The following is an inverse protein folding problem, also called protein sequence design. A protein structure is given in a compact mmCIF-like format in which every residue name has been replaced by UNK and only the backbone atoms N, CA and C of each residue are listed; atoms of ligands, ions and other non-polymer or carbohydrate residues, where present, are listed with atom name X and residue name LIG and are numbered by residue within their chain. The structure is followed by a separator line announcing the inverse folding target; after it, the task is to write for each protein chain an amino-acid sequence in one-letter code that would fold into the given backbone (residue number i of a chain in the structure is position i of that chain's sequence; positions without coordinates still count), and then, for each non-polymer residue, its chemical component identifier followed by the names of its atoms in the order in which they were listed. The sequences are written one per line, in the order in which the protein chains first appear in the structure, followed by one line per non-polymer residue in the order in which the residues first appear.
data_IF_967216593841
#
_entry.id   IF_967216593841
#
_cell.length_a   1.000
_cell.length_b   1.000
_cell.length_c   1.000
_cell.angle_alpha   90.00
_cell.angle_beta   90.00
_cell.angle_gamma   90.00
#
_symmetry.space_group_name_H-M   'P 1'
#
loop_
_entity.id
_entity.type
_entity.pdbx_description
1 polymer ?
#
# COMPACT_ATOMS: atom_id res chain seq x y z
N UNK A 1 1.85 54.48 -25.15
CA UNK A 1 1.15 53.19 -25.01
C UNK A 1 2.01 52.05 -24.47
N UNK A 2 1.74 51.37 -23.42
CA UNK A 2 2.44 50.56 -22.36
C UNK A 2 1.66 49.31 -22.90
N UNK A 3 1.96 48.45 -23.65
CA UNK A 3 2.44 47.16 -23.71
C UNK A 3 2.43 46.18 -22.75
N UNK A 4 1.37 46.39 -22.12
CA UNK A 4 1.12 44.85 -20.85
C UNK A 4 1.42 43.87 -21.72
N UNK A 5 3.16 43.18 -21.58
CA UNK A 5 2.99 41.70 -21.65
C UNK A 5 2.97 40.90 -20.44
N UNK A 6 1.92 40.46 -19.69
CA UNK A 6 1.58 39.92 -18.44
C UNK A 6 2.30 38.40 -19.07
N UNK A 7 3.43 38.36 -18.41
CA UNK A 7 4.22 37.11 -18.45
C UNK A 7 3.14 35.64 -17.84
N UNK A 8 2.71 34.77 -19.11
CA UNK A 8 2.60 33.69 -18.66
C UNK A 8 3.44 32.81 -18.84
N UNK A 9 3.86 31.64 -18.02
CA UNK A 9 5.09 30.86 -17.27
C UNK A 9 5.48 30.87 -16.39
N UNK A 10 5.29 30.20 -15.36
CA UNK A 10 5.64 28.94 -14.40
C UNK A 10 5.02 28.27 -13.71
N UNK A 11 4.21 27.70 -13.80
CA UNK A 11 3.51 26.64 -12.52
C UNK A 11 4.51 25.77 -12.28
N UNK A 12 5.45 25.99 -11.58
CA UNK A 12 6.67 24.96 -11.07
C UNK A 12 5.81 23.99 -9.76
N UNK A 13 5.60 23.31 -9.82
CA UNK A 13 5.85 21.82 -9.27
C UNK A 13 4.82 20.23 -9.93
N UNK A 14 3.68 21.00 -10.67
CA UNK A 14 2.84 20.16 -11.13
C UNK A 14 3.58 19.46 -12.82
N UNK A 15 4.15 18.28 -12.69
CA UNK A 15 5.28 17.57 -13.92
C UNK A 15 4.19 17.01 -15.30
N UNK A 16 2.92 16.74 -14.42
CA UNK A 16 1.94 16.06 -15.25
C UNK A 16 0.53 16.53 -15.19
N UNK A 17 0.15 17.35 -16.17
CA UNK A 17 -1.35 18.02 -16.67
C UNK A 17 -2.18 17.30 -17.07
N UNK A 18 -2.00 16.38 -18.02
CA UNK A 18 -3.11 15.61 -18.78
C UNK A 18 -3.92 14.61 -17.48
N UNK A 19 -5.07 15.05 -17.86
CA UNK A 19 -5.99 14.08 -17.07
C UNK A 19 -7.24 13.08 -17.68
N UNK A 20 -7.49 12.03 -17.02
CA UNK A 20 -8.58 11.68 -17.80
C UNK A 20 -9.86 11.81 -17.92
N UNK A 21 -10.80 11.16 -18.53
CA UNK A 21 -11.77 11.56 -18.31
C UNK A 21 -13.11 10.50 -18.08
N UNK A 22 -14.14 10.58 -17.17
CA UNK A 22 -14.89 8.98 -16.98
C UNK A 22 -15.43 8.54 -17.92
N UNK A 23 -15.88 9.27 -19.33
CA UNK A 23 -16.16 8.58 -20.75
C UNK A 23 -14.64 7.61 -21.33
N UNK A 24 -13.34 7.82 -20.91
CA UNK A 24 -12.21 7.23 -21.51
C UNK A 24 -12.59 5.76 -21.13
N UNK A 25 -12.19 4.78 -22.00
CA UNK A 25 -11.38 3.84 -21.81
C UNK A 25 -11.01 3.36 -20.54
N UNK A 26 -11.30 2.12 -20.05
CA UNK A 26 -10.18 1.85 -18.79
C UNK A 26 -8.87 1.57 -18.99
N UNK A 27 -8.09 1.22 -19.97
CA UNK A 27 -6.76 1.05 -20.25
C UNK A 27 -6.60 2.31 -20.52
N UNK A 28 -7.06 3.44 -21.23
CA UNK A 28 -6.98 4.53 -21.44
C UNK A 28 -6.86 5.61 -20.01
N UNK A 29 -7.32 5.15 -18.76
CA UNK A 29 -8.00 6.25 -17.34
C UNK A 29 -6.16 5.26 -16.89
N UNK A 30 -6.17 4.45 -16.92
CA UNK A 30 -4.90 3.65 -16.00
C UNK A 30 -3.79 4.18 -16.72
N UNK A 31 -3.18 4.21 -18.06
CA UNK A 31 -2.29 5.00 -18.61
C UNK A 31 -2.04 6.14 -17.97
N UNK A 32 -3.01 7.30 -18.22
CA UNK A 32 -3.18 8.54 -17.28
C UNK A 32 -2.99 8.46 -16.62
N UNK A 33 -3.41 7.94 -15.55
CA UNK A 33 -3.11 7.80 -13.77
C UNK A 33 -1.78 7.93 -13.48
N UNK A 34 -0.95 6.30 -14.41
CA UNK A 34 0.32 6.18 -14.21
C UNK A 34 1.24 6.93 -14.35
N UNK A 35 0.97 8.11 -15.17
CA UNK A 35 1.49 8.78 -15.93
C UNK A 35 1.26 10.00 -14.62
N UNK A 36 0.60 10.24 -14.56
CA UNK A 36 0.29 11.16 -13.12
C UNK A 36 0.80 10.71 -12.19
N UNK A 37 0.67 9.44 -11.26
CA UNK A 37 1.54 8.91 -10.16
C UNK A 37 2.97 8.95 -10.57
N UNK A 38 3.77 8.63 -11.38
CA UNK A 38 5.04 8.85 -11.72
C UNK A 38 5.57 10.28 -12.21
N UNK A 39 4.75 10.98 -12.38
CA UNK A 39 4.80 12.41 -12.60
C UNK A 39 4.52 13.27 -11.44
N UNK A 40 3.95 13.04 -10.47
CA UNK A 40 3.31 14.10 -9.42
C UNK A 40 4.06 13.59 -8.27
N UNK A 41 3.63 12.20 -8.10
CA UNK A 41 3.32 11.20 -6.77
C UNK A 41 4.69 10.64 -6.74
N UNK A 42 5.65 10.63 -7.30
CA UNK A 42 6.79 9.90 -7.25
C UNK A 42 7.92 11.10 -6.77
N UNK A 43 8.50 10.44 -5.31
CA UNK A 43 9.24 10.88 -4.49
C UNK A 43 10.11 9.58 -4.59
N UNK A 44 11.19 9.56 -4.82
CA UNK A 44 12.26 8.59 -5.14
C UNK A 44 12.29 7.21 -5.29
N UNK A 45 11.29 7.23 -6.18
CA UNK A 45 9.99 5.46 -6.16
C UNK A 45 9.05 5.17 -4.81
N UNK A 46 8.58 5.90 -3.81
CA UNK A 46 7.74 5.91 -3.12
C UNK A 46 6.85 6.98 -3.43
N UNK A 47 5.75 6.48 -3.26
CA UNK A 47 4.25 7.17 -3.81
C UNK A 47 3.61 8.03 -2.93
N UNK A 48 3.29 8.89 -2.98
CA UNK A 48 2.60 9.96 -2.18
C UNK A 48 1.68 9.71 -2.38
N UNK A 49 0.13 9.45 -1.41
CA UNK A 49 -1.13 8.99 -1.08
C UNK A 49 -1.53 10.54 -1.38
N UNK A 50 -0.82 11.56 -1.20
CA UNK A 50 -1.80 12.68 -1.68
C UNK A 50 -0.71 13.98 -1.95
N UNK A 51 -0.76 14.54 -2.79
CA UNK A 51 0.38 15.66 -3.04
C UNK A 51 -0.73 17.16 -3.40
N UNK A 52 0.08 18.11 -2.81
CA UNK A 52 -0.62 19.52 -2.57
C UNK A 52 0.24 20.37 -3.84
N UNK A 53 -0.15 20.90 -4.76
CA UNK A 53 0.63 21.56 -5.39
C UNK A 53 1.34 23.37 -5.07
N UNK A 54 1.76 23.90 -5.41
CA UNK A 54 2.17 24.88 -5.38
C UNK A 54 0.44 26.02 -5.86
N UNK A 55 0.40 27.50 -5.10
CA UNK A 55 1.18 27.54 -4.26
C UNK A 55 0.96 27.66 -2.52
N UNK A 56 0.41 26.12 -2.38
CA UNK A 56 0.34 25.63 -0.90
C UNK A 56 1.49 24.86 -0.90
N UNK A 57 2.03 23.93 -2.03
CA UNK A 57 2.71 23.05 -1.78
C UNK A 57 4.54 23.71 -1.72
N UNK A 58 5.92 22.80 -1.97
CA UNK A 58 6.99 23.34 -2.75
C UNK A 58 6.85 22.72 -4.26
N UNK A 59 7.87 23.62 -4.79
CA UNK A 59 8.50 23.15 -6.36
C UNK A 59 8.50 21.34 -6.57
N UNK A 60 8.46 21.04 -5.46
CA UNK A 60 8.47 19.97 -5.82
C UNK A 60 7.16 18.88 -4.48
N UNK A 61 5.93 18.72 -5.07
CA UNK A 61 4.69 18.73 -4.44
C UNK A 61 4.46 17.36 -3.86
N UNK A 62 5.82 17.08 -2.91
CA UNK A 62 5.90 15.52 -1.97
C UNK A 62 5.04 16.40 -0.35
N UNK A 63 4.20 16.64 -0.94
CA UNK A 63 3.46 17.42 0.67
C UNK A 63 1.72 16.95 0.84
N UNK A 64 1.27 17.07 2.23
CA UNK A 64 0.34 16.45 1.96
C UNK A 64 0.63 15.12 3.02
N UNK A 65 -0.71 14.48 3.32
CA UNK A 65 -0.65 13.13 4.17
C UNK A 65 0.23 12.20 3.52
N UNK A 66 1.00 11.60 4.39
CA UNK A 66 2.49 10.39 4.47
C UNK A 66 2.00 9.46 5.18
N UNK A 67 1.32 9.90 6.35
CA UNK A 67 1.07 8.11 7.12
C UNK A 67 0.76 7.09 6.34
N UNK A 68 0.74 7.27 5.28
CA UNK A 68 -0.03 5.98 4.36
C UNK A 68 0.92 5.28 3.06
N UNK A 69 2.11 6.58 3.29
CA UNK A 69 2.55 6.34 1.56
C UNK A 69 3.12 4.94 1.09
N UNK A 70 3.63 4.02 2.36
CA UNK A 70 3.42 2.39 1.99
C UNK A 70 2.49 1.76 1.08
N UNK A 71 1.68 2.04 1.67
CA UNK A 71 0.32 1.62 1.11
C UNK A 71 0.26 1.48 -0.82
N UNK A 72 -0.03 3.23 -1.55
CA UNK A 72 -0.09 3.08 -2.51
C UNK A 72 1.65 2.49 -2.97
N UNK A 73 2.87 2.69 -2.61
CA UNK A 73 4.23 2.44 -3.09
C UNK A 73 3.96 1.02 -3.15
N UNK A 74 2.95 0.26 -2.09
CA UNK A 74 3.50 -1.34 -2.18
C UNK A 74 2.19 -1.91 -3.51
N UNK A 75 0.80 -1.27 -3.81
CA UNK A 75 -0.06 -1.13 -4.94
C UNK A 75 0.51 -0.39 -5.87
N UNK A 76 1.60 0.40 -5.91
CA UNK A 76 2.08 0.57 -7.00
C UNK A 76 3.37 -1.09 -7.71
N UNK A 77 3.68 -1.23 -6.47
CA UNK A 77 5.02 -2.71 -6.87
C UNK A 77 4.07 -3.67 -7.19
N UNK A 78 3.09 -4.00 -6.75
CA UNK A 78 2.21 -4.82 -6.99
C UNK A 78 1.76 -4.86 -8.43
N UNK A 79 1.30 -3.63 -8.70
CA UNK A 79 0.42 -3.45 -9.82
C UNK A 79 1.92 -3.63 -11.33
N UNK A 80 2.90 -3.34 -10.99
CA UNK A 80 3.74 -3.34 -12.13
C UNK A 80 4.45 -4.86 -12.11
N UNK A 81 4.26 -5.30 -10.81
CA UNK A 81 4.86 -7.24 -10.83
C UNK A 81 3.90 -7.64 -11.79
N UNK A 82 2.71 -7.64 -11.38
CA UNK A 82 1.28 -7.86 -12.79
C UNK A 82 2.05 -7.82 -13.91
N UNK A 83 2.11 -6.46 -13.92
CA UNK A 83 2.14 -5.99 -15.25
C UNK A 83 3.35 -6.91 -16.08
N UNK A 84 4.46 -6.66 -15.32
CA UNK A 84 5.42 -7.26 -16.03
C UNK A 84 5.82 -8.67 -16.39
N UNK A 85 4.84 -9.39 -15.04
CA UNK A 85 4.34 -10.68 -15.76
C UNK A 85 3.75 -11.35 -16.41
N UNK A 86 2.54 -10.11 -17.14
CA UNK A 86 2.21 -10.46 -18.51
C UNK A 86 2.57 -10.00 -19.83
N UNK A 87 2.98 -8.36 -19.56
CA UNK A 87 4.58 -8.20 -21.10
C UNK A 87 5.71 -8.87 -20.98
N UNK A 88 6.29 -9.08 -19.95
CA UNK A 88 7.67 -8.87 -19.99
C UNK A 88 8.52 -7.78 -20.21
N UNK A 89 7.80 -6.80 -20.25
CA UNK A 89 8.77 -5.96 -20.77
C UNK A 89 9.89 -5.05 -19.78
N UNK A 90 10.97 -5.26 -19.72
CA UNK A 90 12.53 -4.92 -18.94
C UNK A 90 11.70 -3.89 -18.11
N UNK A 91 11.15 -2.61 -19.11
CA UNK A 91 10.69 -1.55 -18.42
C UNK A 91 10.24 -1.18 -16.70
N UNK A 92 8.88 -1.99 -17.16
CA UNK A 92 8.05 -2.56 -16.25
C UNK A 92 9.11 -2.97 -14.91
N UNK A 93 9.84 -4.26 -15.68
CA UNK A 93 10.37 -4.22 -14.00
C UNK A 93 11.73 -3.49 -13.99
N UNK A 94 12.54 -2.75 -14.12
CA UNK A 94 13.43 -1.20 -14.11
C UNK A 94 11.99 -0.38 -13.27
N UNK A 95 10.90 0.20 -13.52
CA UNK A 95 10.37 0.56 -12.53
C UNK A 95 9.84 0.04 -11.54
N UNK A 96 9.30 -1.30 -11.24
CA UNK A 96 9.22 -2.06 -10.32
C UNK A 96 10.67 -2.18 -8.92
N UNK A 97 11.54 -2.24 -9.82
CA UNK A 97 12.65 -2.14 -9.03
C UNK A 97 13.07 -0.64 -8.37
N UNK A 98 12.88 0.57 -8.58
CA UNK A 98 12.83 1.50 -8.31
C UNK A 98 11.82 1.98 -7.16
N UNK A 99 10.85 1.05 -7.23
CA UNK A 99 9.47 1.54 -6.10
C UNK A 99 10.39 0.52 -5.86
N UNK A 100 10.70 -0.75 -5.67
CA UNK A 100 10.58 -1.41 -4.24
C UNK A 100 12.22 -0.95 -3.61
N UNK A 101 12.69 -0.05 -4.25
CA UNK A 101 14.33 0.51 -3.71
C UNK A 101 13.75 1.55 -2.63
N UNK A 102 13.06 2.24 -3.07
CA UNK A 102 11.78 2.82 -1.72
C UNK A 102 11.23 2.41 -0.92
N UNK A 103 11.22 1.12 -0.93
CA UNK A 103 10.85 0.32 -0.02
C UNK A 103 11.57 0.00 1.23
N UNK A 104 13.16 -0.61 0.27
CA UNK A 104 14.20 -0.75 0.70
C UNK A 104 14.73 0.59 2.10
N UNK A 105 14.67 2.11 1.18
CA UNK A 105 14.84 3.20 2.10
C UNK A 105 13.77 3.48 3.35
N UNK A 106 12.82 3.20 2.85
CA UNK A 106 11.80 3.16 4.32
C UNK A 106 12.48 2.54 5.69
N UNK A 107 13.08 1.05 5.28
CA UNK A 107 13.84 0.85 6.17
C UNK A 107 15.64 1.81 6.68
N UNK A 108 15.76 2.03 5.67
CA UNK A 108 17.71 2.24 6.07
C UNK A 108 17.06 3.79 6.42
N UNK A 109 15.84 4.60 6.40
CA UNK A 109 16.21 5.84 6.53
C UNK A 109 16.05 6.05 8.33
N UNK A 110 15.36 4.72 8.71
CA UNK A 110 15.80 5.21 10.69
C UNK A 110 16.66 4.38 11.10
N UNK A 111 17.49 3.67 10.25
CA UNK A 111 19.41 3.36 10.74
C UNK A 111 18.86 2.08 11.61
N UNK A 112 17.63 1.38 11.75
CA UNK A 112 17.64 0.69 12.48
C UNK A 112 17.19 -0.96 11.52
N UNK A 113 18.07 -1.73 12.25
CA UNK A 113 17.47 -2.75 11.11
C UNK A 113 15.93 -3.43 11.85
N UNK A 114 15.53 -3.63 10.25
CA UNK A 114 13.67 -4.20 11.10
C UNK A 114 12.75 -2.56 11.10
N UNK A 115 13.25 -1.83 11.81
CA UNK A 115 12.33 -0.64 11.10
C UNK A 115 11.84 -0.10 10.62
N UNK A 116 11.01 -0.33 9.70
CA UNK A 116 10.71 0.47 8.91
C UNK A 116 9.91 2.03 8.61
N UNK A 117 10.14 2.87 8.05
CA UNK A 117 9.50 4.10 8.37
C UNK A 117 7.88 4.33 7.49
N UNK A 118 6.97 5.03 7.94
CA UNK A 118 5.74 5.06 7.23
C UNK A 118 5.79 5.99 6.04
N UNK A 119 6.76 7.21 6.19
CA UNK A 119 7.66 7.62 4.98
C UNK A 119 8.48 8.35 5.12
N UNK A 120 9.04 8.83 3.83
CA UNK A 120 10.43 9.67 4.29
C UNK A 120 10.67 11.10 3.00
N UNK A 121 10.89 12.26 3.55
CA UNK A 121 11.08 13.60 3.21
C UNK A 121 12.39 13.88 2.99
N UNK A 122 13.27 14.44 1.65
CA UNK A 122 14.66 15.45 1.74
C UNK A 122 14.45 15.94 2.30
N UNK A 123 14.86 16.68 3.82
CA UNK A 123 14.97 18.21 4.31
C UNK A 123 15.34 17.53 5.50
N UNK A 124 16.11 18.79 5.81
CA UNK A 124 16.86 19.15 6.96
C UNK A 124 15.89 19.73 8.16
N UNK A 125 14.78 20.37 8.02
CA UNK A 125 14.06 20.54 8.55
C UNK A 125 12.41 20.40 8.38
N UNK A 126 11.77 20.83 9.26
CA UNK A 126 10.06 20.39 9.25
C UNK A 126 9.44 21.12 8.36
N UNK A 127 8.85 20.00 7.49
CA UNK A 127 7.78 20.64 6.45
C UNK A 127 6.65 21.17 6.81
N UNK A 128 6.07 22.01 6.27
CA UNK A 128 4.67 22.27 6.91
C UNK A 128 3.61 21.94 7.09
N UNK A 129 3.55 20.60 6.21
CA UNK A 129 2.18 19.71 6.72
C UNK A 129 2.52 18.50 8.05
N UNK A 130 3.87 18.47 8.53
CA UNK A 130 4.28 17.92 9.16
C UNK A 130 3.51 17.95 10.66
N UNK A 131 3.07 19.71 10.80
CA UNK A 131 2.79 19.69 11.62
C UNK A 131 1.22 20.44 11.63
N UNK A 132 0.56 20.13 10.80
CA UNK A 132 -1.05 19.96 10.40
C UNK A 132 -1.61 18.81 10.40
N UNK A 133 -0.81 17.46 9.80
CA UNK A 133 -1.29 16.30 10.21
C UNK A 133 -1.68 15.66 11.67
N UNK A 134 -2.26 14.96 12.06
CA UNK A 134 -2.98 14.33 13.41
C UNK A 134 -1.46 13.36 14.08
N UNK A 135 -0.62 13.34 12.84
CA UNK A 135 0.68 12.15 13.53
C UNK A 135 1.68 13.06 13.42
N UNK A 136 2.82 13.57 14.63
CA UNK A 136 3.78 14.18 14.73
C UNK A 136 5.00 13.34 15.05
N UNK A 137 4.97 12.38 14.53
CA UNK A 137 6.84 11.31 15.05
C UNK A 137 7.40 11.35 14.24
N UNK A 138 8.16 12.46 13.63
CA UNK A 138 9.01 13.00 12.38
C UNK A 138 10.25 12.99 13.50
N UNK A 139 11.02 12.36 12.78
CA UNK A 139 12.39 12.14 12.94
C UNK A 139 13.54 12.71 12.23
N UNK A 140 14.77 13.13 12.38
CA UNK A 140 16.27 13.16 11.53
C UNK A 140 16.24 11.72 11.29
N UNK A 141 16.99 11.61 10.34
CA UNK A 141 17.49 10.74 9.84
C UNK A 141 18.81 10.22 10.54
N UNK A 142 19.43 9.60 11.26
CA UNK A 142 20.85 9.47 11.26
C UNK A 142 21.49 8.43 10.58
N UNK A 143 20.56 7.86 9.65
CA UNK A 143 21.84 7.24 8.82
C UNK A 143 21.57 7.29 7.36
N UNK A 144 21.12 8.18 6.92
CA UNK A 144 20.56 8.72 5.79
C UNK A 144 20.89 10.83 6.06
N UNK A 145 21.93 11.47 6.46
CA UNK A 145 21.16 13.07 7.05
C UNK A 145 21.20 13.89 5.44
N UNK A 146 20.40 14.79 5.53
CA UNK A 146 19.29 15.22 5.08
C UNK A 146 17.98 14.36 4.85
N UNK A 147 17.91 13.67 5.77
CA UNK A 147 16.66 12.96 5.47
C UNK A 147 15.85 13.18 6.62
N UNK A 148 14.28 13.57 6.86
CA UNK A 148 13.52 13.10 8.26
C UNK A 148 12.77 12.04 7.70
N UNK A 149 11.92 11.50 8.51
CA UNK A 149 10.99 9.81 8.44
C UNK A 149 10.19 9.94 9.04
N UNK A 150 8.94 9.40 8.92
CA UNK A 150 8.08 9.27 10.18
C UNK A 150 7.79 8.03 10.51
N UNK A 151 7.60 8.20 12.22
CA UNK A 151 7.41 6.73 12.88
C UNK A 151 6.15 5.69 13.44
N UNK A 152 6.34 5.52 14.20
CA UNK A 152 4.87 4.66 14.70
C UNK A 152 4.06 3.69 13.83
N UNK A 153 4.93 2.59 12.99
CA UNK A 153 3.99 1.82 12.05
C UNK A 153 2.99 1.15 12.28
N UNK A 154 2.05 1.12 11.64
CA UNK A 154 0.98 0.22 12.11
C UNK A 154 0.37 -0.96 11.26
N UNK A 155 -0.31 -1.68 11.51
CA UNK A 155 -0.32 -3.46 11.16
C UNK A 155 -0.60 -3.40 9.47
N UNK A 156 -1.76 -2.22 9.41
CA UNK A 156 -1.71 -2.30 7.49
C UNK A 156 -0.39 -1.98 7.07
N UNK A 157 0.46 -1.12 7.08
CA UNK A 157 1.23 -0.87 6.49
C UNK A 157 2.53 -2.68 6.61
N UNK A 158 2.12 -2.76 7.50
CA UNK A 158 2.88 -4.31 8.08
C UNK A 158 2.50 -5.23 6.77
N UNK A 159 0.72 -5.29 6.50
CA UNK A 159 0.59 -6.12 5.59
C UNK A 159 1.38 -5.60 3.78
N UNK A 160 1.08 -4.06 3.86
CA UNK A 160 1.25 -3.79 2.68
C UNK A 160 2.89 -4.18 2.22
N UNK A 161 3.61 -4.06 3.00
CA UNK A 161 5.39 -4.73 2.99
C UNK A 161 4.95 -6.07 2.60
N UNK A 162 4.40 -6.83 3.12
CA UNK A 162 4.09 -8.19 2.73
C UNK A 162 4.10 -8.70 1.54
N UNK A 163 2.75 -8.29 1.55
CA UNK A 163 1.93 -8.07 -0.24
C UNK A 163 2.60 -7.69 -1.07
N UNK A 164 2.86 -6.42 -0.75
CA UNK A 164 3.63 -5.95 -2.11
C UNK A 164 5.33 -6.94 -2.44
N UNK A 165 5.93 -6.41 -1.37
CA UNK A 165 7.34 -7.03 -1.42
C UNK A 165 7.47 -8.86 -2.14
N UNK A 166 5.97 -9.61 -1.27
CA UNK A 166 6.19 -10.87 -1.91
C UNK A 166 5.58 -10.84 -3.16
N UNK A 167 4.76 -10.09 -3.43
CA UNK A 167 3.99 -10.26 -4.87
C UNK A 167 5.70 -9.67 -5.91
N UNK A 168 5.95 -8.57 -5.67
CA UNK A 168 7.07 -8.65 -6.33
C UNK A 168 8.37 -9.83 -6.45
N UNK A 169 8.75 -10.17 -5.59
CA UNK A 169 9.54 -11.24 -5.15
C UNK A 169 9.73 -12.56 -5.75
N UNK A 170 8.05 -12.84 -6.01
CA UNK A 170 7.12 -14.12 -7.26
C UNK A 170 7.23 -13.91 -8.22
N UNK A 171 6.88 -12.65 -8.95
CA UNK A 171 6.57 -12.08 -10.07
C UNK A 171 7.26 -11.50 -11.16
N UNK A 172 8.46 -10.52 -10.70
CA UNK A 172 9.02 -9.23 -11.24
C UNK A 172 10.42 -9.71 -10.94
N UNK A 173 10.67 -9.63 -9.40
CA UNK A 173 12.51 -9.39 -9.56
C UNK A 173 13.69 -11.03 -9.97
N UNK A 174 14.56 -10.16 -10.48
CA UNK A 174 15.49 -11.09 -11.00
C UNK A 174 16.37 -11.43 -9.92
N UNK A 175 17.11 -12.68 -9.67
CA UNK A 175 17.96 -13.06 -8.68
C UNK A 175 18.95 -12.49 -7.72
N UNK A 176 19.06 -11.01 -8.04
CA UNK A 176 19.26 -9.96 -7.41
C UNK A 176 18.41 -9.08 -6.25
N UNK A 177 17.40 -8.96 -7.04
CA UNK A 177 16.48 -8.46 -6.36
C UNK A 177 15.47 -9.56 -5.36
N UNK A 178 15.61 -10.27 -5.73
CA UNK A 178 15.16 -11.73 -4.93
C UNK A 178 15.57 -11.68 -4.00
N UNK A 179 16.99 -11.38 -3.18
CA UNK A 179 17.84 -11.44 -2.18
C UNK A 179 17.87 -10.24 -1.34
N UNK A 180 17.23 -9.01 -2.17
CA UNK A 180 17.47 -8.00 -1.68
C UNK A 180 15.87 -7.81 -0.50
N UNK A 181 15.08 -8.20 -1.64
CA UNK A 181 13.48 -8.62 -1.05
C UNK A 181 13.81 -9.29 0.56
N UNK A 182 14.31 -10.53 0.36
CA UNK A 182 14.55 -12.10 1.13
C UNK A 182 15.00 -10.95 2.34
N UNK A 183 16.24 -10.50 2.25
CA UNK A 183 16.91 -9.58 3.10
C UNK A 183 15.94 -8.40 4.21
N UNK A 184 15.60 -8.02 3.23
CA UNK A 184 14.27 -6.64 4.10
C UNK A 184 13.53 -7.76 4.95
N UNK A 185 12.61 -8.61 4.36
CA UNK A 185 11.72 -9.54 5.30
C UNK A 185 12.34 -10.23 6.26
N UNK A 186 13.36 -10.60 6.07
CA UNK A 186 13.89 -11.21 7.40
C UNK A 186 14.69 -10.28 8.71
N UNK A 187 15.05 -9.19 8.21
CA UNK A 187 15.01 -8.00 8.83
C UNK A 187 13.96 -7.96 9.74
N UNK A 188 12.51 -7.63 9.00
CA UNK A 188 11.55 -6.89 9.32
C UNK A 188 10.96 -7.66 9.97
N UNK A 189 10.72 -8.66 9.56
CA UNK A 189 9.57 -10.05 10.35
C UNK A 189 10.38 -10.61 11.66
N UNK A 190 11.76 -10.94 11.17
CA UNK A 190 12.62 -10.98 12.06
C UNK A 190 12.57 -10.66 13.98
N UNK A 191 12.70 -9.17 13.39
CA UNK A 191 12.53 -8.42 14.49
C UNK A 191 10.89 -8.36 15.53
N UNK A 192 9.95 -8.69 14.08
CA UNK A 192 8.49 -8.55 14.57
C UNK A 192 8.43 -9.84 15.89
N UNK A 193 9.30 -11.05 15.46
CA UNK A 193 8.69 -12.53 16.08
C UNK A 193 9.66 -11.97 17.34
N UNK A 194 10.77 -11.49 17.18
CA UNK A 194 11.92 -11.37 18.35
C UNK A 194 11.02 -10.53 19.30
N UNK A 195 10.54 -9.58 19.01
CA UNK A 195 9.52 -8.93 19.61
C UNK A 195 7.90 -9.65 20.03
N UNK A 196 8.14 -10.58 20.12
CA UNK A 196 6.88 -11.33 20.43
C UNK A 196 5.48 -11.09 19.83
N UNK A 197 5.82 -10.60 18.55
CA UNK A 197 5.10 -10.61 17.73
C UNK A 197 4.24 -9.22 17.32
N UNK A 198 5.23 -7.96 18.08
CA UNK A 198 4.95 -6.64 18.16
C UNK A 198 5.65 -5.79 16.89
N UNK A 199 5.12 -5.06 15.96
CA UNK A 199 6.08 -3.67 15.82
C UNK A 199 6.08 -2.99 16.94
N UNK A 200 7.38 -2.72 17.27
CA UNK A 200 7.87 -1.64 18.26
C UNK A 200 8.66 -0.46 17.05
N UNK A 201 9.08 0.07 17.73
CA UNK A 201 9.04 1.56 17.48
C UNK A 201 10.42 1.66 17.62
N UNK A 202 11.45 2.95 17.75
CA UNK A 202 12.72 3.40 18.07
C UNK A 202 12.68 3.14 19.52
N UNK A 203 11.34 3.68 19.93
CA UNK A 203 12.07 3.60 21.67
C UNK A 203 11.84 2.35 22.26
N UNK A 204 11.48 1.49 21.39
CA UNK A 204 11.42 -0.46 22.03
C UNK A 204 10.28 -0.84 22.21
N UNK A 205 8.89 0.16 22.22
CA UNK A 205 7.83 0.21 23.01
C UNK A 205 7.01 -0.62 21.53
N UNK A 206 5.33 -1.16 21.53
CA UNK A 206 4.70 -1.98 20.89
C UNK A 206 4.27 0.18 20.03
N UNK A 207 4.29 -0.15 18.48
CA UNK A 207 3.45 1.04 18.29
C UNK A 207 2.09 1.31 17.71
N UNK A 208 1.72 2.21 18.13
CA UNK A 208 -0.06 2.20 18.25
C UNK A 208 -0.73 1.28 17.70
N UNK A 209 -0.67 1.04 16.69
CA UNK A 209 -1.79 -0.26 15.94
C UNK A 209 -0.49 -1.42 15.40
N UNK A 210 0.33 -1.82 16.29
CA UNK A 210 1.28 -2.89 16.02
C UNK A 210 1.05 -4.04 16.62
N UNK A 211 -0.17 -4.82 17.30
CA UNK A 211 -0.37 -5.79 17.68
C UNK A 211 -0.34 -7.23 17.18
N UNK A 212 -0.14 -7.86 17.46
CA UNK A 212 -0.07 -9.09 16.93
C UNK A 212 0.17 -10.30 17.81
N UNK A 213 0.61 -9.67 18.83
CA UNK A 213 1.25 -10.68 20.21
C UNK A 213 0.28 -11.35 20.42
N UNK A 214 0.32 -13.04 20.16
CA UNK A 214 -0.82 -13.50 20.97
C UNK A 214 -0.85 -13.52 22.54
N UNK A 215 0.08 -13.22 23.38
CA UNK A 215 -0.54 -12.33 24.92
C UNK A 215 -1.22 -11.55 25.27
N UNK A 216 -1.16 -10.80 24.36
CA UNK A 216 -2.11 -9.45 24.02
C UNK A 216 -3.58 -9.72 23.57
N UNK A 217 -4.81 -8.90 23.87
CA UNK A 217 -5.45 -8.64 23.07
C UNK A 217 -5.48 -8.02 21.99
N UNK A 218 -6.08 -8.72 20.88
CA UNK A 218 -6.15 -8.33 19.51
C UNK A 218 -6.90 -8.52 18.08
N UNK A 219 -7.11 -8.13 17.56
CA UNK A 219 -8.30 -8.12 16.35
C UNK A 219 -8.23 -9.63 15.99
N UNK A 220 -8.96 -10.41 15.27
CA UNK A 220 -9.08 -11.80 14.32
C UNK A 220 -8.06 -10.97 12.86
N UNK A 221 -8.15 -10.03 12.79
CA UNK A 221 -7.43 -9.81 11.48
C UNK A 221 -5.90 -9.73 11.98
N UNK A 222 -5.83 -9.16 12.69
CA UNK A 222 -4.04 -9.28 12.98
C UNK A 222 -3.75 -10.40 13.02
N UNK A 223 -4.39 -11.71 13.29
CA UNK A 223 -3.98 -13.02 13.24
C UNK A 223 -3.89 -13.42 11.89
N UNK A 224 -4.78 -13.22 10.98
CA UNK A 224 -4.53 -13.24 9.63
C UNK A 224 -3.34 -12.81 9.03
N UNK A 225 -3.12 -11.71 8.93
CA UNK A 225 -1.84 -11.19 8.51
C UNK A 225 -0.97 -11.73 9.20
N UNK A 226 -0.48 -12.18 10.43
CA UNK A 226 0.65 -12.75 10.99
C UNK A 226 0.93 -13.79 10.29
N UNK A 227 -0.21 -14.94 10.09
CA UNK A 227 0.32 -16.32 9.41
C UNK A 227 0.86 -15.48 7.98
N UNK A 228 -0.42 -14.53 6.89
CA UNK A 228 0.39 -14.19 6.25
C UNK A 228 1.72 -14.20 6.00
N UNK A 229 2.03 -12.84 6.87
CA UNK A 229 3.62 -12.30 6.74
C UNK A 229 4.84 -13.21 7.30
N UNK A 230 4.14 -13.97 8.29
CA UNK A 230 5.26 -15.52 8.35
C UNK A 230 5.50 -16.04 7.37
N UNK A 231 4.17 -16.53 6.32
CA UNK A 231 4.43 -17.54 5.54
C UNK A 231 5.02 -16.85 4.07
N UNK A 232 4.59 -15.72 4.27
CA UNK A 232 5.45 -15.02 2.83
C UNK A 232 7.23 -14.99 3.29
N UNK A 233 7.56 -14.25 4.41
CA UNK A 233 8.74 -14.57 5.42
C UNK A 233 9.61 -15.79 4.75
N UNK A 234 8.80 -16.73 5.23
CA UNK A 234 9.50 -18.63 5.16
C UNK A 234 9.71 -18.32 3.82
N UNK A 235 8.84 -18.16 2.62
CA UNK A 235 8.56 -18.37 1.32
C UNK A 235 10.21 -17.52 0.41
N UNK A 236 10.62 -16.31 1.13
CA UNK A 236 11.15 -15.52 0.43
C UNK A 236 12.48 -16.18 0.85
N UNK A 237 12.82 -16.56 2.39
CA UNK A 237 14.16 -16.54 2.68
C UNK A 237 14.75 -18.19 3.14
N UNK A 238 13.51 -18.73 2.87
CA UNK A 238 13.56 -20.33 3.30
C UNK A 238 13.96 -20.30 4.58
N UNK A 239 14.04 -19.69 5.71
CA UNK A 239 14.61 -19.61 6.72
C UNK A 239 13.55 -20.56 7.88
N UNK A 240 13.69 -21.37 8.64
CA UNK A 240 12.93 -22.19 9.31
C UNK A 240 12.24 -21.72 10.48
N UNK A 241 12.79 -20.71 10.64
CA UNK A 241 12.14 -19.72 12.01
C UNK A 241 10.60 -19.18 11.77
N UNK A 242 10.76 -18.85 10.55
CA UNK A 242 9.31 -18.03 10.44
C UNK A 242 8.58 -19.29 10.44
N UNK A 243 8.56 -20.82 10.07
CA UNK A 243 7.82 -21.42 9.67
C UNK A 243 7.49 -22.56 10.94
N UNK A 244 8.54 -22.52 11.62
CA UNK A 244 8.22 -22.60 13.40
C UNK A 244 7.65 -22.15 13.78
N UNK A 245 7.36 -20.57 14.03
CA UNK A 245 6.89 -19.68 14.56
C UNK A 245 4.87 -19.69 13.58
N UNK A 246 5.10 -19.91 12.85
CA UNK A 246 3.72 -20.09 11.96
C UNK A 246 2.98 -21.18 12.51
N UNK A 247 3.79 -22.35 12.92
CA UNK A 247 2.75 -23.40 13.38
C UNK A 247 2.64 -23.27 15.10
N UNK A 248 3.88 -22.53 15.69
CA UNK A 248 3.79 -22.33 16.86
C UNK A 248 2.19 -21.22 17.27
N UNK A 249 2.02 -20.51 16.49
CA UNK A 249 0.90 -19.14 16.55
C UNK A 249 -0.37 -20.36 16.30
N UNK A 250 -0.46 -21.71 15.20
CA UNK A 250 -1.88 -22.15 15.04
C UNK A 250 -1.79 -23.17 16.17
N UNK A 251 -0.39 -23.74 16.64
CA UNK A 251 -1.09 -24.82 17.36
C UNK A 251 -0.89 -24.70 18.82
N UNK A 252 -0.40 -23.89 19.26
CA UNK A 252 -0.81 -22.79 20.80
C UNK A 252 -1.60 -21.76 21.05
N UNK A 253 -1.54 -21.41 19.70
CA UNK A 253 -2.51 -19.41 20.19
C UNK A 253 -3.94 -20.17 19.08
N UNK A 254 -3.73 -20.92 18.25
CA UNK A 254 -5.24 -21.01 17.90
C UNK A 254 -5.35 -19.91 16.63
N UNK A 255 -4.55 -19.54 15.82
CA UNK A 255 -4.63 -18.49 15.00
C UNK A 255 -5.24 -18.78 13.68
N UNK A 256 -5.04 -20.08 13.24
CA UNK A 256 -6.20 -20.31 12.33
C UNK A 256 -7.43 -20.49 12.67
N UNK A 257 -8.05 -20.84 13.40
CA UNK A 257 -9.15 -20.37 13.97
C UNK A 257 -9.53 -19.26 14.42
N UNK A 258 -8.89 -18.41 15.16
CA UNK A 258 -9.08 -16.84 15.40
C UNK A 258 -9.46 -15.87 13.77
N UNK A 259 -8.69 -16.56 13.33
CA UNK A 259 -8.64 -15.69 11.87
C UNK A 259 -10.25 -15.57 11.09
N UNK A 260 -10.91 -16.45 11.76
CA UNK A 260 -12.09 -16.79 10.60
C UNK A 260 -13.12 -15.94 11.10
N UNK A 261 -12.76 -14.94 12.13
CA UNK A 261 -13.42 -14.16 12.67
C UNK A 261 -12.68 -12.48 12.02
N UNK A 262 -11.76 -12.58 11.24
CA UNK A 262 -11.62 -11.29 10.50
C UNK A 262 -12.68 -10.86 9.86
N UNK A 263 -13.17 -10.76 9.90
CA UNK A 263 -14.43 -10.62 8.64
C UNK A 263 -15.48 -10.10 10.28
N UNK A 264 -15.77 -8.92 10.39
CA UNK A 264 -16.86 -8.61 11.23
C UNK A 264 -18.41 -8.19 10.03
N UNK A 265 -19.02 -8.89 10.61
CA UNK A 265 -20.57 -9.22 9.48
C UNK A 265 -21.74 -8.55 9.95
N UNK A 266 -21.94 -8.39 11.56
CA UNK A 266 -22.88 -8.30 12.38
C UNK A 266 -22.20 -6.89 13.20
N UNK A 267 -23.02 -6.26 13.89
CA UNK A 267 -23.52 -5.34 13.18
C UNK A 267 -23.50 -4.64 11.92
N UNK A 268 -24.33 -4.25 10.67
CA UNK A 268 -23.24 -3.85 9.47
C UNK A 268 -22.70 -2.52 10.00
N UNK A 269 -22.99 -1.85 10.52
CA UNK A 269 -21.66 -0.16 10.62
C UNK A 269 -20.52 -0.71 11.29
N UNK A 270 -20.20 -1.58 11.70
CA UNK A 270 -18.76 -2.26 12.27
C UNK A 270 -18.38 -3.03 11.33
N UNK A 271 -18.80 -3.10 9.69
CA UNK A 271 -18.07 -3.11 8.65
C UNK A 271 -16.92 -2.07 8.64
N UNK A 272 -15.71 -2.83 8.42
CA UNK A 272 -14.97 -1.77 7.81
C UNK A 272 -14.10 -2.14 6.48
N UNK A 273 -14.23 -1.39 5.87
CA UNK A 273 -14.12 -1.90 4.46
C UNK A 273 -12.52 -2.22 4.15
N UNK A 274 -11.89 -0.73 5.28
CA UNK A 274 -10.05 -1.10 5.41
C UNK A 274 -10.12 -2.27 5.68
N UNK A 275 -10.49 -2.77 6.51
CA UNK A 275 -10.10 -4.24 7.41
C UNK A 275 -10.39 -5.30 6.20
N UNK A 276 -11.12 -5.46 4.83
CA UNK A 276 -11.67 -6.11 3.87
C UNK A 276 -10.29 -6.02 2.94
N UNK A 277 -9.92 -5.03 2.98
CA UNK A 277 -8.25 -4.61 2.32
C UNK A 277 -7.49 -5.25 2.54
N UNK A 278 -6.96 -5.62 3.88
CA UNK A 278 -6.39 -5.77 4.56
C UNK A 278 -6.54 -7.26 4.35
N UNK A 279 -7.62 -8.10 4.80
CA UNK A 279 -7.57 -9.54 4.33
C UNK A 279 -7.74 -9.76 2.88
N UNK A 280 -7.86 -9.30 2.10
CA UNK A 280 -7.89 -9.89 0.31
C UNK A 280 -6.77 -9.83 0.26
N UNK A 281 -5.34 -8.73 0.80
CA UNK A 281 -4.29 -8.71 0.75
C UNK A 281 -3.47 -10.21 1.25
N UNK A 282 -4.05 -10.11 2.37
CA UNK A 282 -3.53 -11.10 3.15
C UNK A 282 -4.00 -12.68 2.92
N UNK A 283 -4.89 -13.42 2.29
CA UNK A 283 -5.76 -14.52 1.79
C UNK A 283 -5.00 -14.66 0.53
N UNK A 284 -4.99 -13.56 -0.31
CA UNK A 284 -3.97 -13.62 -1.65
C UNK A 284 -2.73 -14.33 -1.70
N UNK A 285 -1.77 -14.02 -0.36
CA UNK A 285 -0.60 -14.66 -0.26
C UNK A 285 -0.94 -15.98 0.21
N UNK A 286 -1.43 -15.95 1.55
CA UNK A 286 -1.50 -17.24 2.40
C UNK A 286 -1.96 -17.82 1.53
N UNK A 287 -3.00 -18.12 0.90
CA UNK A 287 -3.94 -19.11 0.17
C UNK A 287 -2.94 -19.65 -0.91
N UNK A 288 -2.08 -19.22 -1.78
CA UNK A 288 -1.29 -19.06 -3.04
C UNK A 288 0.08 -19.86 -2.45
N UNK A 289 0.95 -20.08 -1.07
CA UNK A 289 1.54 -20.39 -0.67
C UNK A 289 1.32 -21.53 -0.05
N UNK A 290 0.00 -21.15 1.10
CA UNK A 290 -0.16 -22.52 2.17
C UNK A 290 -0.35 -24.24 1.07
N UNK A 291 0.33 -24.77 1.30
CA UNK A 291 0.56 -26.43 1.22
C UNK A 291 -1.05 -27.43 1.73
N UNK A 292 -0.82 -26.91 3.04
CA UNK A 292 -1.61 -27.85 3.87
C UNK A 292 -3.16 -27.77 3.59
N UNK A 293 -3.91 -28.94 3.57
CA UNK A 293 -5.16 -29.02 3.00
C UNK A 293 -6.09 -28.31 3.85
N UNK A 294 -5.82 -28.72 5.53
CA UNK A 294 -6.47 -28.58 6.32
C UNK A 294 -6.51 -27.38 6.46
N UNK A 295 -5.33 -26.12 7.21
CA UNK A 295 -5.56 -24.96 6.89
C UNK A 295 -5.96 -24.21 5.45
N UNK A 296 -5.44 -24.99 4.11
CA UNK A 296 -6.36 -24.26 3.16
C UNK A 296 -7.62 -23.89 3.14
N UNK A 297 -8.42 -25.07 4.08
CA UNK A 297 -10.21 -25.41 4.41
C UNK A 297 -10.26 -24.07 5.07
N UNK A 298 -9.12 -24.21 6.05
CA UNK A 298 -9.44 -23.04 7.09
C UNK A 298 -9.72 -21.62 6.90
N UNK A 299 -8.36 -21.02 5.68
CA UNK A 299 -8.26 -19.90 4.97
C UNK A 299 -9.82 -19.73 4.14
N UNK A 300 -10.09 -20.82 3.51
CA UNK A 300 -11.23 -20.62 2.24
C UNK A 300 -12.75 -20.56 3.14
N UNK A 301 -12.56 -20.65 4.26
CA UNK A 301 -13.82 -20.50 5.53
C UNK A 301 -13.65 -19.33 5.65
N UNK A 302 -12.56 -18.46 6.51
CA UNK A 302 -12.25 -17.35 5.84
C UNK A 302 -12.35 -16.15 5.00
N UNK A 303 -12.08 -16.31 3.62
CA UNK A 303 -12.54 -15.75 2.57
C UNK A 303 -13.78 -15.58 2.15
N UNK A 304 -14.53 -17.14 2.61
CA UNK A 304 -16.20 -16.99 2.14
C UNK A 304 -16.77 -16.34 3.29
N UNK A 305 -16.31 -16.32 4.42
CA UNK A 305 -16.89 -15.44 5.29
C UNK A 305 -16.46 -13.85 5.15
N UNK A 306 -15.72 -13.64 4.29
CA UNK A 306 -15.43 -11.83 3.82
C UNK A 306 -16.47 -11.64 2.78
N UNK A 307 -16.82 -12.95 2.06
CA UNK A 307 -17.45 -12.56 0.65
C UNK A 307 -18.81 -12.65 0.93
N UNK A 308 -19.64 -13.24 2.36
CA UNK A 308 -20.67 -12.86 2.51
C UNK A 308 -21.09 -11.52 2.12
N UNK A 309 -19.92 -10.42 2.64
CA UNK A 309 -20.18 -9.16 2.72
C UNK A 309 -19.89 -8.63 0.94
N UNK A 310 -18.97 -9.21 0.50
CA UNK A 310 -18.12 -8.68 -0.76
C UNK A 310 -19.07 -9.34 -1.61
N UNK A 311 -20.41 -10.05 -1.60
CA UNK A 311 -21.31 -10.30 -3.08
C UNK A 311 -21.91 -9.52 -2.74
N UNK A 312 -22.89 -8.55 -1.60
CA UNK A 312 -23.36 -7.60 -2.30
C UNK A 312 -22.83 -6.19 -2.01
N UNK A 313 -21.85 -5.82 -2.26
CA UNK A 313 -20.64 -4.74 -1.32
C UNK A 313 -21.05 -3.94 -2.74
N UNK A 314 -21.59 -2.10 -2.75
CA UNK A 314 -21.57 -1.10 -3.35
C UNK A 314 -20.00 -1.11 -4.14
N UNK A 315 -19.60 -0.66 -5.06
CA UNK A 315 -18.40 -0.49 -5.70
C UNK A 315 -18.43 1.13 -5.40
N UNK A 316 -18.18 1.77 -4.42
CA UNK A 316 -18.55 3.31 -4.02
C UNK A 316 -16.51 3.40 -3.64
N UNK A 317 -15.91 2.70 -3.78
CA UNK A 317 -14.18 2.83 -2.92
C UNK A 317 -13.87 1.67 -4.09
N UNK A 318 -12.74 2.30 -5.09
CA UNK A 318 -11.85 1.72 -6.07
C UNK A 318 -11.36 0.30 -5.80
N UNK A 319 -11.03 -0.14 -4.60
CA UNK A 319 -10.71 -1.28 -3.92
C UNK A 319 -11.64 -2.29 -3.97
N UNK A 320 -12.90 -1.94 -4.11
CA UNK A 320 -14.34 -2.61 -4.00
C UNK A 320 -14.24 -4.04 -4.78
N UNK A 321 -13.94 -3.89 -6.27
CA UNK A 321 -14.08 -4.34 -7.47
C UNK A 321 -12.85 -5.43 -7.28
N UNK A 322 -11.83 -5.16 -6.60
CA UNK A 322 -10.34 -6.29 -6.60
C UNK A 322 -10.96 -6.99 -5.26
N UNK A 323 -11.56 -6.82 -4.40
CA UNK A 323 -11.61 -7.83 -3.60
C UNK A 323 -12.67 -9.38 -4.65
N UNK A 324 -13.44 -8.90 -4.92
CA UNK A 324 -14.71 -9.52 -6.45
C UNK A 324 -13.44 -10.45 -7.63
N UNK A 325 -12.46 -9.83 -7.55
CA UNK A 325 -11.62 -10.71 -8.15
C UNK A 325 -10.54 -11.36 -7.93
N UNK A 326 -10.22 -10.83 -6.40
CA UNK A 326 -9.50 -11.68 -5.67
C UNK A 326 -10.20 -13.00 -5.16
N UNK A 327 -11.35 -13.04 -4.70
CA UNK A 327 -12.19 -14.21 -4.67
C UNK A 327 -12.26 -14.82 -5.59
N UNK A 328 -12.46 -14.50 -6.88
CA UNK A 328 -12.61 -15.55 -8.14
C UNK A 328 -11.44 -16.05 -8.22
N UNK A 329 -10.36 -14.97 -8.49
CA UNK A 329 -8.73 -15.91 -8.76
C UNK A 329 -8.12 -17.23 -7.27
N UNK A 330 -8.62 -17.11 -6.64
CA UNK A 330 -8.46 -18.03 -5.42
C UNK A 330 -9.63 -19.10 -5.21
N UNK A 331 -10.51 -18.86 -6.02
CA UNK A 331 -12.21 -20.09 -5.68
C UNK A 331 -11.91 -20.54 -6.94
N UNK A 332 -12.00 -19.80 -8.14
CA UNK A 332 -12.00 -20.44 -9.66
C UNK A 332 -13.16 -20.18 -9.64
N UNK A 333 -13.87 -19.92 -9.01
CA UNK A 333 -15.57 -19.70 -9.28
C UNK A 333 -16.01 -17.98 -10.27
N UNK A 334 -16.62 -18.95 -11.15
CA UNK A 334 -17.36 -17.93 -12.36
C UNK A 334 -18.20 -16.63 -11.34
N UNK A 335 -17.72 -15.59 -11.31
CA UNK A 335 -18.73 -14.92 -10.69
C UNK A 335 -18.65 -13.24 -10.76
N UNK A 336 -18.02 -12.94 -12.50
CA UNK A 336 -18.12 -11.41 -13.34
C UNK A 336 -19.42 -11.34 -13.59
N UNK A 337 -20.51 -11.27 -13.17
CA UNK A 337 -21.70 -10.50 -13.51
C UNK A 337 -21.20 -8.88 -14.53
N UNK A 338 -22.79 -8.71 -15.51
CA UNK A 338 -22.20 -7.23 -16.10
C UNK A 338 -22.28 -6.66 -15.38
N UNK A 339 -23.04 -6.14 -14.56
CA UNK A 339 -22.70 -5.22 -13.45
C UNK A 339 -21.19 -5.06 -12.72
N UNK A 340 -20.63 -6.01 -12.38
CA UNK A 340 -19.59 -6.08 -11.93
C UNK A 340 -18.13 -6.10 -13.22
N UNK A 341 -18.37 -6.02 -14.40
CA UNK A 341 -17.55 -5.44 -15.30
C UNK A 341 -17.99 -4.47 -16.02
N UNK A 342 -19.08 -3.81 -15.67
CA UNK A 342 -19.56 -2.34 -15.62
C UNK A 342 -18.51 -1.41 -14.63
N UNK A 343 -18.69 -2.29 -13.30
CA UNK A 343 -17.44 -1.59 -12.09
C UNK A 343 -16.32 -1.78 -12.64
N UNK A 344 -15.74 -2.76 -12.63
CA UNK A 344 -14.28 -2.37 -13.76
C UNK A 344 -13.89 -1.55 -14.46
N UNK A 345 -15.29 -1.20 -15.65
CA UNK A 345 -14.48 -0.52 -16.45
C UNK A 345 -15.07 0.96 -16.44
N UNK A 346 -15.83 1.01 -15.24
CA UNK A 346 -16.01 2.65 -14.37
C UNK A 346 -14.79 3.11 -13.50
N UNK A 347 -13.92 1.91 -12.97
CA UNK A 347 -12.62 2.37 -12.04
C UNK A 347 -12.30 3.49 -12.40
N UNK A 348 -11.84 3.87 -11.26
CA UNK A 348 -11.45 5.64 -11.26
C UNK A 348 -10.57 5.94 -10.43
N UNK A 349 -9.62 6.59 -10.30
CA UNK A 349 -8.17 7.27 -9.46
C UNK A 349 -8.92 7.91 -8.54
N UNK A 350 -8.51 9.19 -8.98
CA UNK A 350 -9.45 10.32 -7.70
C UNK A 350 -9.89 11.86 -8.79
N UNK A 351 -10.25 12.82 -7.95
CA UNK A 351 -10.53 13.81 -8.63
C UNK A 351 -9.48 14.89 -8.22
N UNK A 352 -8.96 15.82 -9.32
CA UNK A 352 -7.70 16.64 -9.21
C UNK A 352 -9.09 17.82 -8.42
N UNK A 353 -8.68 18.36 -7.43
CA UNK A 353 -9.79 19.60 -6.67
C UNK A 353 -8.88 20.82 -6.17
N UNK A 354 -9.61 22.21 -6.06
CA UNK A 354 -8.78 23.14 -5.25
C UNK A 354 -9.56 23.59 -3.93
N UNK A 355 -8.69 23.62 -3.43
CA UNK A 355 -9.12 23.42 -2.12
C UNK A 355 -8.34 24.93 -1.54
N UNK A 356 -8.35 25.27 0.01
CA UNK A 356 -7.97 26.35 0.66
C UNK A 356 -7.00 25.37 1.47
N UNK A 357 -6.14 26.12 1.86
CA UNK A 357 -5.00 25.06 2.85
C UNK A 357 -4.52 25.79 3.69
N UNK A 358 -4.90 25.97 5.21
CA UNK A 358 -4.29 26.56 6.34
C UNK A 358 -2.58 26.37 6.56
N UNK A 359 -1.64 27.11 6.59
CA UNK A 359 -0.39 26.66 5.86
C UNK A 359 0.40 27.92 7.11
N UNK A 360 0.93 26.87 8.43
CA UNK A 360 2.10 27.56 9.51
C UNK A 360 3.04 28.27 9.21
N UNK A 361 2.98 29.48 9.60
CA UNK A 361 4.13 30.20 8.99
C UNK A 361 5.10 30.53 10.01
N UNK A 362 6.54 30.63 9.42
CA UNK A 362 7.88 30.85 10.79
C UNK A 362 7.94 31.85 11.47
N UNK A 363 7.50 32.04 12.64
CA UNK A 363 7.30 33.30 13.37
C UNK A 363 5.74 33.50 13.97
N UNK A 364 5.00 31.90 13.68
CA UNK A 364 3.95 32.34 14.19
C UNK A 364 2.65 32.70 13.15
N UNK A 365 1.25 32.61 13.84
CA UNK A 365 0.05 32.83 12.65
C UNK A 365 0.06 30.90 11.54
N UNK A 366 -1.15 31.42 10.80
CA UNK A 366 -1.23 30.67 9.64
C UNK A 366 -1.16 31.53 8.52
N UNK A 367 -1.05 31.24 6.81
CA UNK A 367 -1.74 32.05 5.52
C UNK A 367 -2.72 30.78 5.12
N UNK A 368 -3.94 31.21 4.58
CA UNK A 368 -4.67 30.80 4.00
C UNK A 368 -4.35 30.89 2.61
N UNK A 369 -3.72 29.60 1.99
CA UNK A 369 -3.23 29.74 0.70
C UNK A 369 -4.45 28.79 -0.30
N UNK A 370 -4.99 29.31 -1.45
CA UNK A 370 -5.55 28.56 -2.55
C UNK A 370 -5.03 27.30 -2.97
N UNK A 371 -5.18 26.35 -3.56
CA UNK A 371 -4.36 25.22 -4.21
C UNK A 371 -4.98 23.90 -4.60
N UNK A 372 -4.49 23.50 -5.42
CA UNK A 372 -4.72 22.06 -6.34
C UNK A 372 -4.39 21.14 -5.09
N UNK A 373 -5.23 20.12 -5.27
CA UNK A 373 -4.69 18.61 -4.71
C UNK A 373 -4.88 17.21 -5.50
N UNK A 374 -4.20 16.39 -5.32
CA UNK A 374 -4.20 15.09 -5.99
C UNK A 374 -4.52 14.15 -4.71
N UNK A 375 -5.59 12.90 -4.83
CA UNK A 375 -5.69 11.80 -3.98
C UNK A 375 -4.68 10.78 -5.25
N UNK A 376 -4.45 9.38 -4.64
CA UNK A 376 -3.40 8.56 -5.02
C UNK A 376 -4.66 7.73 -6.13
N UNK A 377 -4.08 7.19 -7.33
CA UNK A 377 -4.69 6.31 -8.12
C UNK A 377 -3.85 4.66 -7.96
N UNK A 378 -2.86 4.88 -7.24
CA UNK A 378 -2.55 3.29 -6.62
C UNK A 378 -3.29 1.65 -6.82
N UNK A 379 -4.06 2.37 -6.35
CA UNK A 379 -5.31 0.95 -5.96
C UNK A 379 -5.65 0.50 -7.40
N UNK A 380 -6.17 1.51 -7.69
CA UNK A 380 -7.12 1.94 -9.05
C UNK A 380 -6.11 0.85 -10.12
N UNK A 381 -4.05 1.41 -10.27
CA UNK A 381 -3.48 0.91 -11.11
C UNK A 381 -3.48 -0.93 -11.09
N UNK A 382 -3.33 -1.17 -9.68
CA UNK A 382 -2.82 -2.55 -9.17
C UNK A 382 -4.05 -3.31 -9.74
N UNK A 383 -5.45 -2.84 -9.59
CA UNK A 383 -6.42 -3.49 -9.82
C UNK A 383 -6.25 -4.02 -11.26
N UNK A 384 -6.29 -3.15 -12.54
CA UNK A 384 -6.51 -3.11 -13.76
C UNK A 384 -5.61 -4.33 -14.25
N UNK A 385 -4.00 -4.19 -13.71
CA UNK A 385 -3.01 -5.53 -13.96
C UNK A 385 -3.22 -6.46 -12.84
N UNK A 386 -3.81 -6.48 -11.77
CA UNK A 386 -4.47 -8.06 -11.26
C UNK A 386 -5.35 -8.41 -12.34
N UNK A 387 -6.58 -7.92 -12.62
CA UNK A 387 -7.30 -8.46 -13.03
C UNK A 387 -7.04 -9.28 -14.70
N UNK A 388 -5.89 -8.21 -15.51
CA UNK A 388 -5.12 -8.57 -16.38
C UNK A 388 -4.85 -9.32 -16.33
N UNK A 389 -3.69 -9.90 -15.39
CA UNK A 389 -2.54 -10.86 -15.04
C UNK A 389 -3.62 -12.13 -15.44
N UNK A 390 -4.86 -12.26 -14.40
CA UNK A 390 -5.72 -13.68 -13.92
C UNK A 390 -7.23 -13.76 -15.33
N UNK A 391 -6.89 -12.23 -15.90
CA UNK A 391 -7.90 -12.59 -17.16
C UNK A 391 -9.11 -12.52 -16.96
N UNK A 392 -9.04 -11.54 -16.14
CA UNK A 392 -10.54 -11.21 -15.45
C UNK A 392 -10.87 -9.49 -16.05
N UNK A 393 -10.06 -8.88 -16.94
CA UNK A 393 -9.94 -7.75 -17.49
C UNK A 393 -9.66 -7.80 -18.66
N UNK A 394 -10.60 -7.62 -20.19
CA UNK A 394 -10.43 -7.54 -21.42
C UNK A 394 -9.17 -6.49 -21.44
N UNK A 395 -8.38 -6.39 -22.30
CA UNK A 395 -7.26 -5.46 -22.62
C UNK A 395 -8.04 -4.18 -23.49
N UNK A 396 -9.27 -4.26 -24.07
CA UNK A 396 -9.78 -3.16 -24.73
C UNK A 396 -10.82 -2.48 -23.92
N UNK A 397 -11.36 -2.86 -22.49
CA UNK A 397 -11.80 -1.83 -21.54
C UNK A 397 -11.20 -0.76 -21.41
#
# INVERSE_FOLDING_TARGET
MFFYLTVSTDAWGQKVNVFPKKTDALHVKVELYDQLMRGNHWNEGAIMQHVIFPPAGLERPIVGSQADCLDPTSEMLAAYSHKYALTKDPKDRDIANQIFEAVLKLEKVTGVPGLVARSFNQTDEPLWHEEVLWYHEWHQSTSLPGYRWLGDLSSDKFTSICYGVGTFWELCADDAYKQKAAGLLDRFMGRVVDDNFKLTDLDGKMTMWGNFCPDLPHQPLNSLKMLMGLKVAHRLTGKERYNAAYHMLIDRYHYDDEQLKAKMLFPAEWRNVGDDYHAARSLYMLMRYEKDRNLLNKYRMSLNRHWEDWKTIDFEWESNIWFIMVYQALTGEEIMTEERKKAIKDMWGFERTTREFKIPMKGGGTKTVKSEEEGTAAAMIRNYWFGRYYGLIDPKW
#
